data_IF_630800103132
#
_entry.id   IF_630800103132
#
_cell.length_a   1.000
_cell.length_b   1.000
_cell.length_c   1.000
_cell.angle_alpha   90.00
_cell.angle_beta   90.00
_cell.angle_gamma   90.00
#
_symmetry.space_group_name_H-M   'P 1'
#
loop_
_entity.id
_entity.type
_entity.pdbx_description
1 polymer ?
#
# COMPACT_ATOMS: atom_id res chain seq x y z
N UNK A 1 -7.18 14.69 8.93
CA UNK A 1 -6.86 13.49 8.45
C UNK A 1 -4.97 13.12 8.11
N UNK A 2 -4.72 11.60 9.12
CA UNK A 2 -3.00 11.04 8.71
C UNK A 2 -3.90 10.13 8.29
N UNK A 3 -2.70 9.59 7.55
CA UNK A 3 -2.86 8.10 6.75
C UNK A 3 -1.37 7.57 7.11
N UNK A 4 -1.26 6.33 7.74
CA UNK A 4 -0.21 5.54 8.08
C UNK A 4 -0.48 4.21 7.40
N UNK A 5 0.52 3.60 7.27
CA UNK A 5 0.78 1.76 7.61
C UNK A 5 0.80 1.15 9.10
N UNK A 6 0.20 0.00 8.98
CA UNK A 6 0.17 -0.60 10.27
C UNK A 6 1.50 -0.65 11.31
N UNK A 7 2.27 -0.95 10.63
CA UNK A 7 4.34 -0.62 11.18
C UNK A 7 4.34 0.74 11.76
N UNK A 8 4.30 1.47 10.62
CA UNK A 8 4.53 3.15 11.45
C UNK A 8 3.28 3.72 12.26
N UNK A 9 2.31 3.33 12.31
CA UNK A 9 1.00 3.56 13.37
C UNK A 9 1.81 3.22 14.78
N UNK A 10 2.55 2.08 14.87
CA UNK A 10 2.97 1.72 16.03
C UNK A 10 4.20 2.48 16.80
N UNK A 11 4.80 3.12 15.87
CA UNK A 11 5.55 4.15 16.30
C UNK A 11 5.85 4.90 17.12
N UNK A 12 4.26 5.55 16.92
CA UNK A 12 3.86 6.97 17.45
C UNK A 12 2.02 6.72 18.01
N UNK A 13 2.20 5.25 18.32
CA UNK A 13 0.56 5.40 18.62
C UNK A 13 0.29 6.21 20.11
N UNK A 14 1.20 6.13 20.91
CA UNK A 14 1.07 7.01 22.16
C UNK A 14 0.15 8.48 21.90
N UNK A 15 0.67 8.80 21.12
CA UNK A 15 -0.27 10.27 19.85
C UNK A 15 -1.59 10.31 20.38
N UNK A 16 -2.41 9.03 19.89
CA UNK A 16 -3.74 8.87 20.15
C UNK A 16 -4.11 9.24 21.49
N UNK A 17 -3.37 9.32 22.94
CA UNK A 17 -3.24 9.47 24.25
C UNK A 17 -3.50 11.33 24.35
N UNK A 18 -2.85 12.27 22.98
CA UNK A 18 -2.69 13.50 23.24
C UNK A 18 -3.96 13.97 21.84
N UNK A 19 -4.35 13.03 21.03
CA UNK A 19 -6.01 13.49 20.63
C UNK A 19 -7.24 13.49 21.58
N UNK A 20 -7.05 12.28 22.28
CA UNK A 20 -8.09 12.24 23.44
C UNK A 20 -8.01 13.21 24.28
N UNK A 21 -7.04 13.53 25.05
CA UNK A 21 -7.06 14.79 25.99
C UNK A 21 -7.33 15.52 25.64
N UNK A 22 -6.98 16.26 24.16
CA UNK A 22 -7.13 17.79 23.51
C UNK A 22 -8.52 17.79 22.70
N UNK A 23 -9.03 16.14 22.97
CA UNK A 23 -10.68 16.49 22.07
C UNK A 23 -10.27 16.81 20.32
N UNK A 24 -9.14 16.44 19.83
CA UNK A 24 -9.02 16.66 18.46
C UNK A 24 -9.94 15.84 17.40
N UNK A 25 -10.15 16.72 16.49
CA UNK A 25 -11.23 16.05 16.03
C UNK A 25 -10.30 15.71 14.67
N UNK A 26 -9.12 14.93 14.72
CA UNK A 26 -8.30 14.41 13.59
C UNK A 26 -8.98 12.76 13.79
N UNK A 27 -8.73 12.93 12.12
CA UNK A 27 -9.16 11.14 11.87
C UNK A 27 -7.66 10.23 11.66
N UNK A 28 -7.33 9.48 11.92
CA UNK A 28 -6.38 8.92 11.92
C UNK A 28 -6.54 7.17 10.50
N UNK A 29 -6.40 7.03 9.69
CA UNK A 29 -6.39 6.05 8.94
C UNK A 29 -5.35 5.64 8.70
N UNK A 30 -5.61 3.81 9.23
CA UNK A 30 -4.10 3.11 8.97
C UNK A 30 -5.03 2.00 7.81
N UNK A 31 -3.69 1.86 6.74
CA UNK A 31 -3.62 1.24 5.50
C UNK A 31 -3.48 0.24 5.90
N UNK A 32 -3.85 -1.48 6.24
CA UNK A 32 -3.41 -2.30 7.06
C UNK A 32 -3.63 -3.17 5.80
N UNK A 33 -2.49 -3.60 5.32
CA UNK A 33 -1.65 -4.93 4.74
C UNK A 33 -1.60 -5.78 5.56
N UNK A 34 -1.23 -5.79 7.09
CA UNK A 34 -0.46 -6.57 7.72
C UNK A 34 0.64 -7.36 7.26
N UNK A 35 1.70 -5.98 6.83
CA UNK A 35 3.11 -6.38 6.20
C UNK A 35 3.90 -4.73 6.70
N UNK A 36 5.30 -4.82 6.67
CA UNK A 36 6.04 -3.92 6.59
C UNK A 36 6.40 -3.69 5.18
N UNK A 37 5.33 -3.07 4.39
CA UNK A 37 4.91 -3.12 2.69
C UNK A 37 6.32 -3.04 1.91
N UNK A 38 7.08 -2.22 2.03
CA UNK A 38 8.39 -1.31 1.59
C UNK A 38 9.82 -2.48 1.47
N UNK A 39 9.46 -2.98 3.03
CA UNK A 39 10.81 -4.16 3.50
C UNK A 39 10.05 -5.30 2.89
N UNK A 40 8.85 -5.61 2.80
CA UNK A 40 8.22 -7.09 2.20
C UNK A 40 8.54 -6.92 0.15
N UNK A 41 8.72 -5.83 -0.10
CA UNK A 41 8.84 -5.44 -1.46
C UNK A 41 10.25 -5.50 -2.07
N UNK A 42 11.44 -5.11 -1.27
CA UNK A 42 12.43 -5.29 -1.28
C UNK A 42 12.72 -6.75 -1.09
N UNK A 43 12.44 -7.52 -0.06
CA UNK A 43 12.96 -8.96 0.13
C UNK A 43 12.38 -9.48 -1.20
N UNK A 44 11.16 -9.45 -1.15
CA UNK A 44 10.47 -9.90 -2.59
C UNK A 44 11.48 -10.03 -4.12
N UNK A 45 11.63 -8.42 -4.57
CA UNK A 45 12.26 -7.87 -5.83
C UNK A 45 13.72 -8.39 -5.48
N UNK A 46 14.84 -8.59 -4.61
CA UNK A 46 16.13 -8.12 -4.55
C UNK A 46 16.55 -9.92 -3.38
N UNK A 47 15.90 -10.01 -2.93
CA UNK A 47 16.23 -10.99 -1.71
C UNK A 47 16.16 -12.39 -1.90
N UNK A 48 15.13 -12.57 -2.93
CA UNK A 48 15.01 -14.08 -3.35
C UNK A 48 13.87 -14.58 -2.68
N UNK A 49 12.82 -13.77 -1.84
CA UNK A 49 11.42 -13.80 -1.28
C UNK A 49 11.69 -14.48 -0.15
N UNK A 50 12.94 -13.98 0.64
CA UNK A 50 12.99 -14.42 2.15
C UNK A 50 12.56 -13.47 3.09
N UNK A 51 11.77 -13.10 3.20
CA UNK A 51 10.27 -12.40 3.98
C UNK A 51 10.98 -12.58 5.53
N UNK A 52 12.00 -12.16 6.08
CA UNK A 52 12.66 -11.99 7.70
C UNK A 52 11.96 -10.36 8.18
N UNK A 53 11.10 -10.46 9.09
CA UNK A 53 10.78 -9.61 10.09
C UNK A 53 9.81 -9.17 9.67
N UNK A 54 9.09 -8.88 8.51
CA UNK A 54 8.50 -8.25 7.36
C UNK A 54 7.02 -8.69 7.70
N UNK A 55 6.42 -9.78 7.78
CA UNK A 55 5.16 -10.10 7.90
C UNK A 55 4.65 -9.87 9.85
N UNK A 56 4.15 -9.21 9.20
CA UNK A 56 3.12 -8.57 11.03
C UNK A 56 1.90 -9.10 11.46
N UNK A 57 1.03 -10.36 10.84
CA UNK A 57 -0.30 -11.15 10.86
C UNK A 57 -0.09 -10.94 12.26
N UNK A 58 1.05 -11.93 13.29
CA UNK A 58 0.66 -12.33 14.12
C UNK A 58 1.48 -11.25 15.46
N UNK A 59 1.92 -10.32 15.31
CA UNK A 59 2.20 -8.98 15.87
C UNK A 59 1.66 -8.29 15.55
N UNK A 60 0.26 -8.03 15.57
CA UNK A 60 -0.79 -6.68 15.03
C UNK A 60 -1.00 -6.90 16.29
N UNK A 61 -1.52 -5.64 16.90
CA UNK A 61 -2.23 -5.55 17.83
C UNK A 61 -3.82 -5.40 17.55
N UNK A 62 -4.95 -5.60 17.83
CA UNK A 62 -6.40 -4.71 17.81
C UNK A 62 -6.44 -3.41 17.63
N UNK A 63 -6.30 -2.89 16.30
CA UNK A 63 -5.98 -1.42 16.64
C UNK A 63 -6.95 -0.72 17.48
N UNK A 64 -8.49 -1.37 17.26
CA UNK A 64 -9.79 -0.63 17.33
C UNK A 64 -9.89 -0.63 19.40
N UNK A 65 -9.65 -1.75 19.91
CA UNK A 65 -9.34 -2.31 20.94
C UNK A 65 -7.78 -1.07 21.97
N UNK A 66 -6.57 -1.26 20.94
CA UNK A 66 -6.01 0.29 21.83
C UNK A 66 -6.12 1.68 21.40
N UNK A 67 -6.95 2.10 20.43
CA UNK A 67 -7.90 3.33 20.63
C UNK A 67 -8.73 3.25 21.53
N UNK A 68 -9.10 2.59 21.41
CA UNK A 68 -10.48 2.49 22.90
C UNK A 68 -9.69 2.63 24.31
N UNK A 69 -8.57 1.88 24.52
CA UNK A 69 -7.75 2.13 25.95
C UNK A 69 -7.17 3.55 26.20
N UNK A 70 -6.84 4.56 24.91
CA UNK A 70 -6.53 5.65 25.09
C UNK A 70 -7.85 6.53 24.58
N UNK A 71 -8.79 6.40 25.04
CA UNK A 71 -10.57 6.86 25.04
C UNK A 71 -10.74 7.53 23.78
N UNK A 72 -10.02 6.79 22.51
CA UNK A 72 -10.45 7.20 20.84
C UNK A 72 -11.08 6.41 20.37
N UNK A 73 -12.29 6.74 19.81
CA UNK A 73 -13.25 6.33 18.75
C UNK A 73 -12.38 5.16 17.78
N UNK A 74 -13.05 4.16 17.31
CA UNK A 74 -12.59 3.50 16.27
C UNK A 74 -13.47 2.62 15.16
N UNK A 75 -13.08 2.53 14.41
CA UNK A 75 -13.88 1.40 13.05
C UNK A 75 -12.60 0.46 12.49
N UNK A 76 -13.15 -0.60 12.60
CA UNK A 76 -12.19 -1.79 11.23
C UNK A 76 -13.37 -2.05 9.92
N UNK A 77 -12.33 -1.93 8.65
CA UNK A 77 -13.31 -1.67 7.43
C UNK A 77 -12.45 -3.33 6.79
N UNK A 78 -13.62 -4.38 6.68
CA UNK A 78 -12.67 -5.18 6.10
C UNK A 78 -13.45 -5.71 4.89
N UNK A 79 -14.49 -5.42 4.53
CA UNK A 79 -15.41 -5.52 3.11
C UNK A 79 -15.57 -4.20 2.07
N UNK A 80 -14.99 -4.50 1.22
CA UNK A 80 -15.13 -3.42 0.06
C UNK A 80 -16.45 -2.69 0.48
N UNK A 81 -17.57 -3.18 0.11
CA UNK A 81 -18.84 -3.14 -0.25
C UNK A 81 -19.33 -1.71 1.06
N UNK A 82 -18.47 -1.81 1.90
CA UNK A 82 -19.11 -1.08 3.32
C UNK A 82 -17.91 -0.18 3.48
N UNK A 83 -16.84 -0.13 2.44
CA UNK A 83 -15.36 1.35 2.81
C UNK A 83 -16.40 2.53 2.56
N UNK A 84 -17.02 2.66 1.75
CA UNK A 84 -17.53 4.32 1.24
C UNK A 84 -18.15 4.25 2.51
N UNK A 85 -19.28 4.22 2.88
CA UNK A 85 -20.46 4.62 4.01
C UNK A 85 -20.12 4.19 5.27
N UNK A 86 -18.62 3.43 5.23
CA UNK A 86 -17.90 3.39 6.70
C UNK A 86 -16.74 4.53 6.68
N UNK A 87 -16.11 4.93 5.93
CA UNK A 87 -15.43 6.21 5.74
C UNK A 87 -16.54 7.40 5.51
N UNK A 88 -17.78 7.47 5.67
CA UNK A 88 -18.43 8.68 5.38
C UNK A 88 -19.09 9.02 6.79
N UNK A 89 -18.99 8.02 7.29
CA UNK A 89 -19.37 7.77 8.81
C UNK A 89 -18.02 8.37 9.50
N UNK A 90 -17.35 7.93 9.49
CA UNK A 90 -16.09 7.97 10.61
C UNK A 90 -15.82 9.56 10.23
N UNK A 91 -15.33 9.79 9.36
CA UNK A 91 -15.34 11.30 8.64
C UNK A 91 -16.15 12.31 9.39
N UNK A 92 -17.16 12.36 9.51
CA UNK A 92 -18.41 13.08 9.65
C UNK A 92 -18.45 13.06 11.67
N UNK A 93 -18.17 12.03 12.10
CA UNK A 93 -17.91 11.69 13.39
C UNK A 93 -16.91 12.94 13.97
N UNK A 94 -17.73 13.17 15.36
CA UNK A 94 -17.27 14.22 15.81
C UNK A 94 -15.97 13.89 17.00
N UNK A 95 -14.67 14.88 17.54
CA UNK A 95 -14.00 14.20 18.09
C UNK A 95 -12.57 13.12 17.10
N UNK A 96 -11.51 12.49 18.13
CA UNK A 96 -10.77 11.79 17.20
C UNK A 96 -11.53 10.24 16.74
N UNK A 97 -10.63 9.69 15.97
CA UNK A 97 -11.51 8.28 15.55
C UNK A 97 -10.10 7.51 15.04
N UNK A 98 -9.99 6.64 14.76
CA UNK A 98 -9.01 5.67 14.36
C UNK A 98 -9.89 4.83 13.46
N UNK A 99 -9.31 4.52 12.30
CA UNK A 99 -10.25 4.10 10.83
C UNK A 99 -8.80 2.84 10.70
N UNK A 100 -9.18 1.17 10.54
CA UNK A 100 -8.20 0.65 10.25
C UNK A 100 -8.61 -0.24 9.26
N UNK A 101 -8.22 -0.02 7.97
CA UNK A 101 -8.73 -0.36 6.58
C UNK A 101 -7.86 -1.76 6.07
N UNK A 102 -8.28 -2.83 6.04
CA UNK A 102 -7.70 -3.91 5.40
C UNK A 102 -7.45 -3.73 4.19
N UNK A 103 -6.35 -4.27 3.34
CA UNK A 103 -6.40 -3.93 2.35
C UNK A 103 -5.19 -5.04 1.47
N UNK A 104 -4.95 -5.66 0.62
CA UNK A 104 -4.95 -6.75 0.16
C UNK A 104 -3.19 -6.62 0.50
N UNK A 105 -2.50 -7.85 0.91
CA UNK A 105 -1.33 -8.33 1.34
C UNK A 105 -0.26 -8.04 0.34
N UNK A 106 -0.50 -8.19 -0.89
CA UNK A 106 0.50 -8.38 -2.06
C UNK A 106 0.89 -7.41 -2.60
N UNK A 107 0.16 -6.32 -2.28
CA UNK A 107 0.62 -4.93 -3.49
C UNK A 107 1.62 -4.39 -3.04
N UNK A 108 2.30 -4.34 -4.25
CA UNK A 108 3.66 -3.51 -4.05
C UNK A 108 3.50 -1.40 -4.51
N UNK A 109 4.42 -1.27 -3.96
CA UNK A 109 4.30 0.44 -4.77
C UNK A 109 5.01 0.30 -5.84
N UNK A 110 4.55 0.59 -7.02
CA UNK A 110 5.55 0.90 -8.43
C UNK A 110 4.91 2.47 -8.76
N UNK A 111 5.89 3.05 -9.69
CA UNK A 111 7.16 3.04 -10.20
C UNK A 111 8.35 2.27 -8.96
N UNK A 112 9.28 2.17 -8.93
CA UNK A 112 10.78 2.10 -8.18
C UNK A 112 11.86 1.98 -8.52
N UNK A 113 12.50 3.01 -7.58
CA UNK A 113 13.70 3.16 -8.21
C UNK A 113 14.53 1.86 -7.29
N UNK A 114 15.25 0.89 -8.46
CA UNK A 114 16.11 -0.01 -7.29
C UNK A 114 17.78 0.70 -7.15
N UNK A 115 18.14 0.06 -5.84
CA UNK A 115 19.11 0.60 -5.30
C UNK A 115 20.34 0.78 -6.31
N UNK A 116 20.88 1.58 -6.25
CA UNK A 116 22.04 2.67 -7.26
C UNK A 116 22.20 2.33 -8.29
N UNK A 117 20.55 3.10 -8.75
CA UNK A 117 19.74 3.14 -9.91
C UNK A 117 19.35 4.94 -10.31
N UNK A 118 19.18 5.17 -10.92
CA UNK A 118 18.83 6.66 -11.46
C UNK A 118 17.06 6.60 -11.38
N UNK A 119 16.58 7.62 -11.22
CA UNK A 119 15.02 7.87 -11.46
C UNK A 119 14.47 7.22 -12.86
N UNK A 120 15.67 7.91 -13.85
CA UNK A 120 15.25 6.76 -15.74
C UNK A 120 15.50 5.05 -15.59
N UNK A 121 16.10 4.56 -14.49
CA UNK A 121 15.87 3.49 -14.53
C UNK A 121 15.02 2.36 -13.49
N UNK A 122 13.92 3.36 -13.24
CA UNK A 122 12.93 2.93 -12.86
C UNK A 122 12.20 1.45 -13.29
N UNK A 123 12.11 0.10 -11.76
CA UNK A 123 11.31 -0.94 -12.30
C UNK A 123 9.63 -0.82 -12.14
N UNK A 124 9.00 -2.01 -12.87
CA UNK A 124 7.88 -1.95 -12.74
C UNK A 124 6.79 -0.18 -13.18
N UNK A 125 7.03 -0.13 -14.02
CA UNK A 125 6.39 0.61 -14.76
C UNK A 125 5.35 -0.33 -16.14
N UNK A 126 4.20 -0.05 -16.07
CA UNK A 126 3.43 0.08 -15.58
C UNK A 126 3.04 -0.60 -13.72
N UNK A 127 3.33 -0.47 -13.12
CA UNK A 127 2.95 -1.14 -11.58
C UNK A 127 2.16 -2.11 -11.19
N UNK A 128 1.00 -2.08 -12.29
CA UNK A 128 -0.37 -2.63 -11.71
C UNK A 128 -0.08 -3.51 -12.17
N UNK A 129 -0.44 -5.02 -11.98
CA UNK A 129 -0.67 -6.43 -13.25
C UNK A 129 -1.48 -5.86 -14.05
N UNK A 130 -2.53 -5.61 -14.18
CA UNK A 130 -3.86 -4.76 -15.17
C UNK A 130 -3.06 -4.06 -16.25
N UNK A 131 -2.05 -3.15 -15.53
CA UNK A 131 -1.57 -2.18 -16.77
C UNK A 131 -0.40 -2.92 -17.18
N UNK A 132 0.52 -3.86 -16.48
CA UNK A 132 1.47 -4.42 -16.93
C UNK A 132 1.27 -5.82 -17.86
N UNK A 133 0.12 -5.90 -18.06
CA UNK A 133 -0.31 -6.41 -19.46
C UNK A 133 -0.65 -5.53 -20.86
N UNK A 134 -0.99 -4.30 -20.45
CA UNK A 134 -0.67 -3.39 -21.23
C UNK A 134 -0.43 -2.60 -21.77
N UNK A 135 1.53 -2.66 -21.20
CA UNK A 135 2.56 -2.16 -21.67
C UNK A 135 3.80 -2.84 -22.38
N UNK A 136 2.99 -4.45 -22.14
CA UNK A 136 3.84 -4.79 -23.21
C UNK A 136 3.13 -5.77 -23.89
N UNK A 137 3.38 -5.66 -25.57
CA UNK A 137 2.60 -6.69 -26.29
C UNK A 137 4.25 -7.57 -27.43
N UNK A 138 3.67 -8.69 -27.52
CA UNK A 138 4.76 -9.60 -28.68
C UNK A 138 4.47 -8.56 -30.22
N UNK A 139 5.72 -8.78 -30.53
CA UNK A 139 6.04 -8.75 -32.37
C UNK A 139 5.48 -10.12 -32.83
N UNK A 140 4.46 -9.97 -33.71
CA UNK A 140 3.85 -10.73 -34.52
C UNK A 140 4.86 -11.55 -35.34
N UNK A 141 5.71 -10.98 -35.41
CA UNK A 141 6.46 -10.77 -36.55
C UNK A 141 7.79 -11.81 -35.96
N UNK A 142 8.10 -11.81 -34.40
CA UNK A 142 9.62 -12.39 -33.94
C UNK A 142 9.34 -12.99 -33.26
N UNK A 143 8.42 -12.32 -32.30
CA UNK A 143 7.86 -13.05 -30.88
C UNK A 143 8.49 -12.10 -29.89
N UNK A 144 9.36 -11.01 -30.09
CA UNK A 144 10.03 -10.69 -29.04
C UNK A 144 8.92 -9.69 -28.18
N UNK A 145 9.34 -9.27 -27.31
CA UNK A 145 8.06 -8.97 -26.08
C UNK A 145 8.81 -7.43 -25.90
N UNK A 146 7.65 -6.41 -26.16
CA UNK A 146 8.33 -4.75 -26.22
C UNK A 146 7.53 -4.31 -26.18
N UNK A 147 7.86 -2.94 -25.03
CA UNK A 147 6.61 -2.13 -24.74
C UNK A 147 5.20 -1.44 -25.63
N UNK A 148 4.64 -1.03 -25.20
CA UNK A 148 3.27 -0.87 -25.59
C UNK A 148 3.29 0.13 -26.65
N UNK A 149 4.28 0.77 -25.98
CA UNK A 149 4.38 2.48 -26.94
C UNK A 149 5.36 2.69 -27.85
N UNK A 150 6.16 1.26 -28.50
CA UNK A 150 6.62 1.06 -29.26
C UNK A 150 6.26 1.15 -30.94
N UNK A 151 6.35 2.24 -31.49
CA UNK A 151 5.71 1.89 -32.97
C UNK A 151 5.84 1.00 -33.88
N UNK A 152 7.43 0.40 -33.87
CA UNK A 152 8.13 -0.90 -34.37
C UNK A 152 9.15 -1.49 -33.25
N UNK A 153 9.08 -3.06 -33.56
CA UNK A 153 9.62 -3.45 -32.87
C UNK A 153 11.01 -3.39 -32.71
N UNK A 154 11.87 -3.04 -31.48
CA UNK A 154 13.40 -2.97 -31.42
C UNK A 154 14.32 -4.03 -32.13
N UNK A 155 13.94 -5.76 -31.89
CA UNK A 155 14.05 -6.57 -32.20
C UNK A 155 14.13 -6.76 -33.91
N UNK A 156 13.51 -6.61 -34.48
CA UNK A 156 12.92 -6.69 -36.01
C UNK A 156 12.94 -5.74 -36.63
N UNK A 157 12.51 -4.66 -36.71
CA UNK A 157 12.05 -3.24 -37.33
C UNK A 157 10.08 -3.20 -37.84
N UNK A 158 9.65 -4.51 -37.80
CA UNK A 158 8.41 -4.92 -37.68
C UNK A 158 7.62 -3.81 -37.17
N UNK A 159 6.00 -3.29 -37.71
CA UNK A 159 5.56 -2.66 -37.20
C UNK A 159 4.42 -3.89 -36.30
N UNK A 160 3.91 -2.31 -34.89
CA UNK A 160 3.81 -3.17 -34.01
C UNK A 160 2.39 -2.95 -34.13
#
# INVERSE_FOLDING_TARGET
MCIRDSASILMNIQELGTLAAYGLPVKVVIVNNHWQGMVRQWQESFYGERYSASDMLNGMPDFIALARSFGVDGVKITERDDLRASLDAALKAPGPMLIDVHVRRGENCYPMVPPGKSNAQMVGLPSHPELANDTTRSCGSCGAVTAHEHRFCPSCGASL
#
